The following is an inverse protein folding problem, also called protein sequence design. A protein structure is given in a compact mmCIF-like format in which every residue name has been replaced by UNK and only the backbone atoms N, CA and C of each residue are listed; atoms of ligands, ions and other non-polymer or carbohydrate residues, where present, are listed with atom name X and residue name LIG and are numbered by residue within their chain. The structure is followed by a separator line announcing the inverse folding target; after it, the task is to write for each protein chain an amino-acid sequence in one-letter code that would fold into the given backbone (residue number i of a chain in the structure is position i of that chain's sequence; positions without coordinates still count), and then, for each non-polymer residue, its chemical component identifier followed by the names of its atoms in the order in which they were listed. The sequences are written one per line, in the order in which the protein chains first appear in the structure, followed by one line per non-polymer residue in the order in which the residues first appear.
data_IF_422685771223
#
_entry.id   IF_422685771223
#
_cell.length_a   1.000
_cell.length_b   1.000
_cell.length_c   1.000
_cell.angle_alpha   90.00
_cell.angle_beta   90.00
_cell.angle_gamma   90.00
#
_symmetry.space_group_name_H-M   'P 1'
#
loop_
_entity.id
_entity.type
_entity.pdbx_description
1 polymer ?
#
# COMPACT_ATOMS: atom_id res chain seq x y z
N UNK A 1 -15.82 17.78 15.37
CA UNK A 1 -14.39 17.44 14.16
C UNK A 1 -14.70 17.76 12.91
N UNK A 2 -14.05 18.52 12.04
CA UNK A 2 -14.04 18.47 11.06
C UNK A 2 -12.68 17.90 10.10
N UNK A 3 -13.37 16.83 9.63
CA UNK A 3 -12.32 15.93 8.79
C UNK A 3 -12.89 16.68 8.18
N UNK A 4 -11.32 17.42 7.32
CA UNK A 4 -11.23 17.85 5.98
C UNK A 4 -10.67 16.79 5.45
N UNK A 5 -11.03 15.85 4.66
CA UNK A 5 -10.83 14.84 4.10
C UNK A 5 -9.94 15.25 3.13
N UNK A 6 -8.69 15.36 3.06
CA UNK A 6 -7.68 15.45 2.16
C UNK A 6 -8.05 14.51 1.19
N UNK A 7 -8.25 14.35 0.14
CA UNK A 7 -8.44 13.18 -0.75
C UNK A 7 -7.49 11.92 -1.10
N UNK A 8 -6.34 12.60 -1.25
CA UNK A 8 -5.51 11.86 -1.27
C UNK A 8 -4.57 11.29 -0.55
N UNK A 9 -4.63 11.33 0.39
CA UNK A 9 -3.76 10.72 1.74
C UNK A 9 -5.11 9.57 2.45
N UNK A 10 -6.18 9.85 1.55
CA UNK A 10 -7.36 8.55 2.50
C UNK A 10 -7.14 7.83 1.33
N UNK A 11 -7.41 8.15 -0.35
CA UNK A 11 -7.17 6.94 -1.22
C UNK A 11 -5.90 6.07 -0.83
N UNK A 12 -4.86 6.84 -0.62
CA UNK A 12 -3.25 6.09 -0.32
C UNK A 12 -3.44 4.81 0.93
N UNK A 13 -4.08 5.85 1.95
CA UNK A 13 -4.14 4.56 2.85
C UNK A 13 -5.53 3.27 2.46
N UNK A 14 -6.43 3.92 1.85
CA UNK A 14 -7.27 2.57 1.21
C UNK A 14 -6.67 1.76 0.61
N UNK A 15 -6.04 2.63 -0.71
CA UNK A 15 -5.45 2.00 -1.64
C UNK A 15 -4.21 0.32 -1.01
N UNK A 16 -3.24 0.97 0.14
CA UNK A 16 -2.36 -0.13 0.73
C UNK A 16 -3.00 -0.61 1.71
N UNK A 17 -4.36 -0.44 2.50
CA UNK A 17 -4.80 -1.06 3.12
C UNK A 17 -5.87 -2.41 2.54
N UNK A 18 -6.15 -2.05 1.32
CA UNK A 18 -7.06 -3.33 -0.22
C UNK A 18 -5.63 -3.78 -0.41
N UNK A 19 -4.48 -3.53 -0.76
CA UNK A 19 -3.17 -4.65 -1.13
C UNK A 19 -3.06 -5.29 0.05
N UNK A 20 -3.34 -4.96 1.56
CA UNK A 20 -3.13 -5.99 2.31
C UNK A 20 -3.92 -7.24 2.55
N UNK A 21 -5.05 -6.73 2.61
CA UNK A 21 -6.82 -7.59 2.73
C UNK A 21 -6.56 -8.22 1.50
N UNK A 22 -5.90 -7.79 0.01
CA UNK A 22 -5.84 -8.65 -0.80
C UNK A 22 -5.06 -9.79 -0.65
N UNK A 23 -3.96 -9.67 -0.04
CA UNK A 23 -3.10 -10.39 0.13
C UNK A 23 -3.12 -11.25 1.30
N UNK A 24 -3.96 -11.18 2.65
CA UNK A 24 -4.12 -12.01 3.02
C UNK A 24 -5.45 -12.90 3.00
N UNK A 25 -5.88 -12.24 2.47
CA UNK A 25 -7.56 -12.87 1.52
C UNK A 25 -7.48 -13.78 0.76
N UNK A 26 -6.10 -13.73 -0.02
CA UNK A 26 -5.85 -14.25 -1.16
C UNK A 26 -5.33 -16.03 -1.18
N UNK A 27 -4.41 -16.22 -0.25
CA UNK A 27 -4.17 -17.62 0.56
C UNK A 27 -5.37 -18.24 1.38
N UNK A 28 -6.38 -17.67 1.92
CA UNK A 28 -7.75 -17.93 2.04
C UNK A 28 -8.40 -18.23 1.50
N UNK A 29 -9.20 -17.30 0.25
CA UNK A 29 -10.25 -17.63 -0.55
C UNK A 29 -9.23 -18.70 -2.05
N UNK A 30 -8.01 -19.02 -2.03
CA UNK A 30 -7.60 -19.98 -2.96
C UNK A 30 -7.15 -21.03 -2.13
N UNK A 31 -7.32 -21.44 -0.86
CA UNK A 31 -7.24 -22.66 -0.26
C UNK A 31 -8.65 -22.95 -0.42
N UNK A 32 -9.87 -22.96 0.10
CA UNK A 32 -11.28 -23.03 0.14
C UNK A 32 -11.77 -23.45 -1.57
N UNK A 33 -11.22 -22.70 -2.39
CA UNK A 33 -11.57 -23.11 -4.28
C UNK A 33 -10.89 -24.48 -4.09
N UNK A 34 -9.46 -24.25 -3.89
CA UNK A 34 -8.75 -25.70 -4.18
C UNK A 34 -8.95 -26.77 -3.33
N UNK A 35 -9.77 -26.98 -2.43
CA UNK A 35 -10.34 -27.62 -1.32
C UNK A 35 -11.98 -28.21 -2.65
N UNK A 36 -12.23 -27.79 -3.13
CA UNK A 36 -13.53 -28.02 -4.41
C UNK A 36 -12.91 -28.31 -5.49
N UNK A 37 -12.05 -27.97 -6.25
CA UNK A 37 -10.85 -28.62 -7.11
C UNK A 37 -10.12 -29.38 -7.13
N UNK A 38 -9.88 -30.91 -6.85
CA UNK A 38 -9.11 -31.16 -6.89
C UNK A 38 -7.36 -30.74 -6.36
N UNK A 39 -6.85 -30.38 -5.70
CA UNK A 39 -5.73 -30.51 -4.83
C UNK A 39 -5.01 -29.60 -5.48
N UNK A 40 -4.52 -28.48 -4.52
CA UNK A 40 -3.60 -27.48 -4.38
C UNK A 40 -3.50 -26.51 -6.05
N UNK A 41 -4.11 -26.01 -5.80
CA UNK A 41 -4.57 -24.72 -7.09
C UNK A 41 -3.85 -23.74 -6.52
N UNK A 42 -2.56 -22.64 -7.17
CA UNK A 42 -2.22 -21.31 -7.12
C UNK A 42 -2.81 -20.80 -6.74
N UNK A 43 -2.96 -19.65 -6.54
CA UNK A 43 -3.63 -18.44 -7.25
C UNK A 43 -3.78 -18.72 -8.50
N UNK A 44 -5.17 -17.81 -9.29
CA UNK A 44 -4.68 -18.01 -10.85
C UNK A 44 -3.79 -16.55 -11.44
N UNK A 45 -3.42 -16.78 -12.55
CA UNK A 45 -2.32 -15.04 -12.96
C UNK A 45 -2.85 -14.21 -13.24
N UNK A 46 -3.94 -13.84 -13.35
CA UNK A 46 -4.66 -12.65 -13.33
C UNK A 46 -4.94 -12.30 -12.09
N UNK A 47 -4.82 -12.74 -11.17
CA UNK A 47 -4.67 -12.16 -9.64
C UNK A 47 -4.02 -11.04 -9.27
N UNK A 48 -2.75 -11.24 -9.92
CA UNK A 48 -1.44 -10.43 -10.02
C UNK A 48 -1.83 -9.13 -10.60
N UNK A 49 -2.84 -9.26 -11.30
CA UNK A 49 -3.74 -7.72 -11.67
C UNK A 49 -3.93 -6.51 -10.99
N UNK A 50 -4.23 -7.19 -9.66
CA UNK A 50 -4.79 -6.56 -8.58
C UNK A 50 -3.64 -5.60 -7.78
N UNK A 51 -2.63 -6.61 -7.41
CA UNK A 51 -1.45 -6.00 -7.07
C UNK A 51 -1.08 -5.04 -7.66
N UNK A 52 -0.91 -5.11 -9.32
CA UNK A 52 -0.31 -3.91 -9.95
C UNK A 52 -1.52 -2.83 -9.93
N UNK A 53 -2.84 -3.18 -9.83
CA UNK A 53 -3.55 -1.86 -9.77
C UNK A 53 -3.28 -1.00 -8.73
N UNK A 54 -3.63 -1.96 -7.63
CA UNK A 54 -3.24 -0.95 -5.85
C UNK A 54 -1.91 -0.41 -5.54
N UNK A 55 -1.05 -1.20 -6.36
CA UNK A 55 0.05 -0.20 -6.55
C UNK A 55 0.44 1.24 -7.28
N UNK A 56 -0.61 0.97 -8.21
CA UNK A 56 -0.70 2.50 -8.89
C UNK A 56 -1.39 3.74 -8.74
N UNK A 57 -2.68 2.97 -8.02
CA UNK A 57 -3.68 3.75 -7.11
C UNK A 57 -2.39 4.62 -6.08
N UNK A 58 -1.47 3.74 -5.46
CA UNK A 58 -0.95 4.38 -4.48
C UNK A 58 0.42 5.21 -4.91
N UNK A 59 1.19 4.80 -6.14
CA UNK A 59 1.92 6.37 -6.88
C UNK A 59 1.38 7.50 -6.73
N UNK A 60 -0.50 7.35 -7.56
CA UNK A 60 -0.73 8.42 -7.86
C UNK A 60 -1.19 9.38 -6.09
N UNK A 61 -1.59 8.31 -5.25
CA UNK A 61 -1.62 8.77 -3.83
C UNK A 61 -0.43 9.49 -3.46
N UNK A 62 1.02 9.17 -3.60
CA UNK A 62 1.87 9.50 -2.53
C UNK A 62 2.23 11.06 -3.56
N UNK A 63 1.84 10.70 -4.88
CA UNK A 63 2.54 11.96 -6.10
C UNK A 63 1.88 13.26 -5.10
N UNK A 64 0.47 13.49 -5.25
CA UNK A 64 -0.32 13.91 -4.64
C UNK A 64 0.02 14.53 -2.82
N UNK A 65 0.69 13.43 -2.19
CA UNK A 65 0.62 13.74 -0.94
C UNK A 65 2.43 14.57 -0.70
N UNK A 66 3.12 14.25 -1.56
CA UNK A 66 4.13 14.92 -1.83
C UNK A 66 4.03 16.25 -1.94
N UNK A 67 2.92 16.33 -2.77
CA UNK A 67 2.92 18.16 -3.11
C UNK A 67 2.48 18.70 -1.95
N UNK A 68 1.10 18.01 -1.27
CA UNK A 68 0.80 18.57 0.09
C UNK A 68 1.53 19.10 0.87
N UNK A 69 2.47 17.59 1.51
CA UNK A 69 3.33 17.91 2.99
C UNK A 69 4.69 18.61 2.42
N UNK A 70 4.78 19.12 4.00
CA UNK A 70 6.16 20.15 3.68
C UNK A 70 7.17 19.63 4.35
N UNK A 71 7.28 18.30 5.09
CA UNK A 71 8.43 17.42 5.72
C UNK A 71 8.95 17.04 4.71
N UNK A 72 10.29 17.02 4.39
CA UNK A 72 11.07 16.30 3.50
C UNK A 72 11.17 14.71 3.54
N UNK A 73 11.20 14.53 4.86
CA UNK A 73 11.15 13.62 5.77
C UNK A 73 10.11 12.72 5.41
N UNK A 74 9.26 12.77 5.62
CA UNK A 74 7.83 12.12 5.26
C UNK A 74 7.90 11.96 3.55
N UNK A 75 8.57 12.87 3.13
CA UNK A 75 8.49 12.28 1.39
C UNK A 75 9.30 11.48 0.79
N UNK A 76 10.53 11.56 1.57
CA UNK A 76 11.30 10.41 1.17
C UNK A 76 11.20 9.28 1.85
N UNK A 77 10.38 8.85 2.74
CA UNK A 77 9.80 7.90 3.65
C UNK A 77 8.51 7.20 2.74
N UNK A 78 7.39 8.21 2.26
CA UNK A 78 6.58 7.60 1.69
C UNK A 78 6.98 6.69 -0.17
N UNK A 79 8.38 7.76 -0.69
CA UNK A 79 8.39 7.08 -1.70
C UNK A 79 9.64 5.83 -1.69
N UNK A 80 10.30 5.54 -0.34
CA UNK A 80 11.09 4.70 -0.14
C UNK A 80 10.43 3.16 0.14
N UNK A 81 9.23 3.48 0.69
CA UNK A 81 8.39 2.25 1.31
C UNK A 81 7.35 2.01 -0.24
N UNK A 82 6.93 3.02 -0.60
CA UNK A 82 6.55 2.67 -2.31
C UNK A 82 7.26 1.44 -2.98
N UNK A 83 8.35 2.46 -3.00
CA UNK A 83 9.50 1.61 -4.57
C UNK A 83 9.98 -0.19 -3.69
N UNK A 84 9.81 -0.04 -1.73
CA UNK A 84 9.92 -1.12 -1.53
C UNK A 84 8.56 -2.05 -1.67
N UNK A 85 7.90 -1.26 -1.88
CA UNK A 85 6.53 -2.12 -2.12
C UNK A 85 6.49 -3.04 -3.44
N UNK A 86 6.76 -1.86 -4.33
CA UNK A 86 6.81 -2.48 -6.23
C UNK A 86 8.00 -3.62 -6.14
N UNK A 87 9.52 -3.43 -5.45
CA UNK A 87 10.23 -4.74 -5.80
C UNK A 87 10.18 -5.85 -5.21
N UNK A 88 9.27 -5.72 -4.13
CA UNK A 88 8.67 -6.69 -3.56
C UNK A 88 7.58 -7.51 -4.64
N UNK A 89 6.66 -7.07 -4.74
CA UNK A 89 5.79 -7.37 -6.08
C UNK A 89 6.35 -8.06 -7.17
N UNK A 90 7.12 -7.02 -7.72
CA UNK A 90 7.97 -7.61 -9.01
C UNK A 90 8.38 -9.08 -8.39
N UNK A 91 9.61 -8.91 -7.24
CA UNK A 91 9.96 -9.86 -7.23
C UNK A 91 8.89 -11.31 -6.79
N UNK A 92 7.98 -11.09 -6.42
CA UNK A 92 7.18 -12.52 -6.20
C UNK A 92 6.49 -12.56 -7.64
N UNK A 93 6.26 -11.72 -8.68
CA UNK A 93 5.91 -12.03 -10.19
C UNK A 93 7.19 -13.11 -10.92
N UNK A 94 8.55 -12.13 -10.86
CA UNK A 94 9.31 -13.26 -11.75
C UNK A 94 9.46 -14.13 -10.82
N UNK A 95 9.57 -14.34 -9.01
CA UNK A 95 10.18 -15.48 -8.66
C UNK A 95 11.48 -15.27 -8.23
N UNK A 96 11.98 -14.34 -8.40
CA UNK A 96 13.88 -14.25 -8.28
C UNK A 96 14.34 -14.76 -7.39
N UNK A 97 13.68 -14.26 -5.86
CA UNK A 97 14.13 -13.98 -4.81
C UNK A 97 13.18 -14.94 -4.18
N UNK A 98 13.18 -15.82 -3.05
CA UNK A 98 11.96 -16.46 -2.55
C UNK A 98 12.32 -15.96 -1.07
N UNK A 99 11.12 -14.68 -1.26
CA UNK A 99 10.99 -13.67 0.01
C UNK A 99 9.68 -14.18 0.28
N UNK A 100 9.32 -14.31 1.39
CA UNK A 100 8.31 -14.68 2.48
C UNK A 100 7.56 -13.20 2.40
N UNK A 101 6.24 -13.77 1.87
CA UNK A 101 4.89 -12.25 1.85
C UNK A 101 4.81 -11.94 3.34
N UNK A 102 5.38 -11.91 4.60
CA UNK A 102 5.59 -11.39 5.12
C UNK A 102 6.18 -10.13 5.16
N UNK A 103 7.41 -9.90 4.47
CA UNK A 103 7.97 -8.57 4.24
C UNK A 103 6.89 -7.57 3.78
N UNK A 104 5.88 -8.12 2.32
CA UNK A 104 5.09 -7.30 1.66
C UNK A 104 3.95 -6.74 2.38
N UNK A 105 3.66 -7.82 3.38
CA UNK A 105 2.82 -7.17 4.69
C UNK A 105 3.25 -6.12 5.64
N UNK A 106 4.33 -6.18 6.02
CA UNK A 106 4.67 -5.25 6.95
C UNK A 106 4.85 -3.93 5.83
N UNK A 107 5.56 -4.15 5.03
CA UNK A 107 5.84 -2.88 3.93
C UNK A 107 4.19 -2.24 3.92
N UNK A 108 3.27 -2.96 3.56
CA UNK A 108 1.93 -2.05 3.50
C UNK A 108 1.33 -1.15 4.86
N UNK A 109 1.72 -2.45 5.75
CA UNK A 109 1.00 -1.53 6.77
C UNK A 109 1.64 -0.44 6.86
N UNK A 110 3.21 -0.29 6.87
CA UNK A 110 4.56 0.98 7.15
C UNK A 110 3.80 1.75 6.09
N UNK A 111 3.46 1.59 5.39
CA UNK A 111 2.76 2.84 4.05
C UNK A 111 1.67 3.27 4.23
N UNK A 112 0.60 2.44 4.55
CA UNK A 112 -0.89 2.81 5.08
C UNK A 112 -0.30 3.40 6.72
N UNK A 113 0.07 3.48 8.08
CA UNK A 113 0.38 4.37 8.92
C UNK A 113 1.38 5.28 8.24
N UNK A 114 2.13 5.72 7.63
CA UNK A 114 2.85 7.02 6.53
C UNK A 114 1.68 7.69 6.03
N UNK A 115 0.76 7.37 5.54
CA UNK A 115 -0.21 8.18 4.61
C UNK A 115 -1.23 8.66 5.93
N UNK A 116 -1.91 7.73 7.23
CA UNK A 116 -2.11 8.13 8.12
C UNK A 116 -1.75 9.23 8.90
N UNK A 117 -0.51 9.06 9.60
CA UNK A 117 0.90 10.02 9.86
C UNK A 117 0.84 11.41 8.76
N UNK A 118 0.73 11.67 7.85
CA UNK A 118 1.10 12.23 7.01
C UNK A 118 -0.41 13.08 7.17
N UNK A 119 -1.65 12.43 6.71
CA UNK A 119 -2.89 13.17 7.20
C UNK A 119 -3.24 13.86 8.72
N UNK A 120 -2.68 13.19 9.76
CA UNK A 120 -3.09 13.47 10.95
C UNK A 120 -2.23 14.83 11.35
N UNK A 121 -0.72 14.70 11.01
CA UNK A 121 -0.04 15.47 11.74
C UNK A 121 1.07 16.60 10.37
N UNK A 122 0.89 16.28 9.06
CA UNK A 122 1.56 17.21 8.17
C UNK A 122 0.20 18.29 7.16
N UNK A 123 -0.64 17.82 7.28
CA UNK A 123 -1.44 18.58 6.49
C UNK A 123 -1.84 20.21 6.54
N UNK A 124 -1.19 21.03 5.94
CA UNK A 124 -1.89 22.54 6.03
C UNK A 124 -3.05 22.59 5.50
N UNK A 125 -3.84 23.09 6.52
CA UNK A 125 -5.09 23.66 6.14
C UNK A 125 -5.62 24.93 7.06
N UNK A 126 -5.05 26.22 6.72
CA UNK A 126 -5.09 27.33 7.34
C UNK A 126 -4.77 27.72 8.76
N UNK A 127 -3.46 28.15 8.60
CA UNK A 127 -2.75 29.13 9.81
C UNK A 127 -2.13 28.68 10.64
N UNK A 128 -1.71 27.17 11.11
CA UNK A 128 -0.51 26.76 11.84
C UNK A 128 -0.12 25.63 11.54
N UNK A 129 1.05 25.03 10.74
CA UNK A 129 1.54 24.29 10.25
C UNK A 129 2.71 24.17 11.24
N UNK A 130 3.35 22.95 11.30
CA UNK A 130 4.03 22.34 12.62
C UNK A 130 5.16 23.00 12.58
N UNK A 131 5.98 24.12 13.25
CA UNK A 131 6.82 24.49 13.99
C UNK A 131 7.43 23.37 14.82
N UNK A 132 9.05 22.51 14.57
CA UNK A 132 9.59 21.58 14.72
C UNK A 132 9.16 20.40 14.82
#
# INVERSE_FOLDING_TARGET
MKLAINNSDSIGALASTLCLIHCLATPFIFVVQSCAASCCASAPAWWVFFDYLFLTISFFAILKSTKTTQSNFIKYALWSFWLLLLCLIVNESIGVLLISKNALYLDAVLLSSLHIYNLKYCQCNDNKCCTN
#
